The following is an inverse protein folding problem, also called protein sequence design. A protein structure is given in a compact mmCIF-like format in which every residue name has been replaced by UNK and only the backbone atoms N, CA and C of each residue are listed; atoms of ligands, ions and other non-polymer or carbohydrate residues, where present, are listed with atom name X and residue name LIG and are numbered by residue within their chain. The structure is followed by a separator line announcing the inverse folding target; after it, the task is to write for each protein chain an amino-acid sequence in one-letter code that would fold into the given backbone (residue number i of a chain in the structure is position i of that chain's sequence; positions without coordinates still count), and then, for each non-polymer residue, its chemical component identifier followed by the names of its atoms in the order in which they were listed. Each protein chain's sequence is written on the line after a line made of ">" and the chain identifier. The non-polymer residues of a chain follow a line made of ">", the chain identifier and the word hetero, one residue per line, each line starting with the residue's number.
data_IF_295818112231
#
_entry.id   IF_295818112231
#
_cell.length_a   1.000
_cell.length_b   1.000
_cell.length_c   1.000
_cell.angle_alpha   90.00
_cell.angle_beta   90.00
_cell.angle_gamma   90.00
#
_symmetry.space_group_name_H-M   'P 1'
#
loop_
_entity.id
_entity.type
_entity.pdbx_description
1 polymer ?
#
# COMPACT_ATOMS: atom_id res chain seq x y z
N UNK A 1 14.04 -14.01 1.11
CA UNK A 1 13.10 -13.58 0.20
C UNK A 1 11.27 -14.31 0.84
N UNK A 2 11.64 -14.53 1.72
CA UNK A 2 10.11 -14.62 2.81
C UNK A 2 9.23 -13.44 3.21
N UNK A 3 9.91 -12.42 3.55
CA UNK A 3 9.32 -11.15 3.86
C UNK A 3 8.86 -10.69 2.45
N UNK A 4 9.56 -9.96 1.76
CA UNK A 4 8.54 -9.83 0.64
C UNK A 4 7.45 -10.32 -0.03
N UNK A 5 7.96 -11.54 -0.16
CA UNK A 5 6.74 -12.35 -0.27
C UNK A 5 5.46 -12.19 0.43
N UNK A 6 5.60 -12.00 1.88
CA UNK A 6 4.19 -12.04 2.79
C UNK A 6 3.67 -10.34 3.26
N UNK A 7 4.35 -9.72 2.73
CA UNK A 7 3.98 -8.24 1.90
C UNK A 7 3.45 -8.14 1.15
N UNK A 8 4.09 -8.87 -0.16
CA UNK A 8 3.16 -8.77 -1.41
C UNK A 8 1.61 -9.03 -1.38
N UNK A 9 1.40 -10.36 -0.48
CA UNK A 9 0.76 -11.28 -0.12
C UNK A 9 -0.77 -10.33 0.73
N UNK A 10 0.18 -9.43 1.72
CA UNK A 10 -0.57 -8.89 2.63
C UNK A 10 -0.96 -7.43 2.24
N UNK A 11 -0.22 -6.61 1.31
CA UNK A 11 -0.97 -5.81 0.73
C UNK A 11 -1.91 -6.17 -0.38
N UNK A 12 -1.74 -7.28 -1.23
CA UNK A 12 -2.83 -7.52 -2.27
C UNK A 12 -4.60 -7.58 -1.10
N UNK A 13 -4.14 -8.20 -0.13
CA UNK A 13 -5.03 -8.26 0.94
C UNK A 13 -5.75 -7.24 0.98
N UNK A 14 -4.99 -6.28 1.32
CA UNK A 14 -4.95 -5.12 2.07
C UNK A 14 -5.88 -3.95 0.97
N UNK A 15 -5.49 -4.06 -0.24
CA UNK A 15 -5.71 -3.20 -1.47
C UNK A 15 -7.39 -3.72 -1.84
N UNK A 16 -8.15 -4.99 -1.66
CA UNK A 16 -9.36 -5.36 -1.55
C UNK A 16 -10.27 -4.64 -0.32
N UNK A 17 -9.56 -4.55 0.92
CA UNK A 17 -10.07 -4.07 2.03
C UNK A 17 -10.80 -2.73 1.71
N UNK A 18 -9.49 -1.89 1.42
CA UNK A 18 -9.53 -0.71 1.43
C UNK A 18 -10.20 0.12 -0.17
N UNK A 19 -10.90 -0.56 -1.23
CA UNK A 19 -11.51 -0.89 -1.80
C UNK A 19 -12.94 -0.46 -1.79
N UNK A 20 -12.97 -1.54 -0.58
CA UNK A 20 -14.53 -1.79 0.32
C UNK A 20 -14.77 -0.46 1.05
N UNK A 21 -13.62 0.05 1.95
CA UNK A 21 -13.43 1.21 2.80
C UNK A 21 -12.48 2.41 2.87
N UNK A 22 -13.20 2.77 1.33
CA UNK A 22 -12.06 4.18 1.18
C UNK A 22 -11.78 5.15 2.04
N UNK A 23 -13.22 5.34 2.26
CA UNK A 23 -13.48 6.92 2.80
C UNK A 23 -12.33 6.75 4.66
N UNK A 24 -12.42 5.83 5.03
CA UNK A 24 -11.42 5.09 6.43
C UNK A 24 -10.33 5.07 5.92
N UNK A 25 -9.74 4.84 4.88
CA UNK A 25 -8.45 4.41 4.63
C UNK A 25 -7.16 5.84 5.44
N UNK A 26 -6.38 5.42 6.12
CA UNK A 26 -5.17 6.40 6.31
C UNK A 26 -3.73 5.05 5.63
N UNK A 27 -2.79 5.71 5.34
CA UNK A 27 -1.92 5.60 5.13
C UNK A 27 -0.82 5.53 6.18
N UNK A 28 -0.75 6.05 7.30
CA UNK A 28 -0.51 6.18 8.66
C UNK A 28 -0.76 4.63 9.34
N UNK A 29 -1.81 3.95 8.93
CA UNK A 29 -2.19 2.57 9.94
C UNK A 29 -1.25 1.47 9.00
N UNK A 30 -1.63 2.18 7.67
CA UNK A 30 -1.09 0.50 6.76
C UNK A 30 0.49 0.89 6.85
N UNK A 31 1.80 1.81 6.91
CA UNK A 31 2.73 1.95 7.82
C UNK A 31 3.18 1.00 8.40
N UNK A 32 2.05 1.77 9.54
CA UNK A 32 2.64 0.63 10.76
C UNK A 32 2.31 -0.63 10.70
N UNK A 33 1.44 -0.96 9.95
CA UNK A 33 1.19 -2.56 9.54
C UNK A 33 2.60 -3.13 8.81
N UNK A 34 3.03 -2.69 7.89
CA UNK A 34 3.87 -2.89 7.13
C UNK A 34 4.87 -3.27 7.82
N UNK A 35 5.37 -1.84 9.14
CA UNK A 35 6.51 -2.05 9.63
C UNK A 35 6.49 -3.32 11.10
N UNK A 36 5.28 -4.55 11.04
CA UNK A 36 5.10 -4.81 12.10
C UNK A 36 5.34 -6.40 11.06
N UNK A 37 5.39 -6.54 10.01
CA UNK A 37 6.14 -7.38 9.24
C UNK A 37 7.59 -7.62 8.85
N UNK A 38 8.23 -6.52 9.88
CA UNK A 38 9.70 -6.66 9.37
C UNK A 38 10.50 -5.99 8.42
N UNK A 39 9.69 -4.87 7.60
CA UNK A 39 10.24 -4.21 6.87
C UNK A 39 10.80 -3.54 7.43
N UNK A 40 11.92 -2.47 6.96
CA UNK A 40 13.34 -1.50 7.42
C UNK A 40 12.35 0.05 7.62
N UNK A 41 12.05 0.24 6.71
CA UNK A 41 11.46 2.23 6.85
C UNK A 41 10.29 1.71 5.08
N UNK A 42 9.53 2.72 5.92
CA UNK A 42 8.58 2.50 4.44
C UNK A 42 8.23 4.02 3.98
N UNK A 43 8.88 4.37 2.87
CA UNK A 43 9.24 5.82 2.39
C UNK A 43 7.54 6.29 1.99
N UNK A 44 6.89 5.25 1.13
CA UNK A 44 5.17 5.67 1.23
C UNK A 44 4.36 4.89 0.86
N UNK A 45 3.02 5.48 1.36
CA UNK A 45 1.58 4.24 0.98
C UNK A 45 0.53 5.20 0.53
N UNK A 46 0.56 5.17 -0.93
CA UNK A 46 -0.72 6.42 -1.38
C UNK A 46 -1.72 5.67 -2.50
N UNK A 47 -2.92 6.47 -2.13
CA UNK A 47 -3.76 6.35 -3.38
C UNK A 47 -3.63 6.93 -4.13
N UNK A 48 -3.95 6.66 -5.34
CA UNK A 48 -3.71 7.15 -6.69
C UNK A 48 -5.11 6.67 -7.94
N UNK A 49 -5.87 7.63 -8.46
CA UNK A 49 -7.09 7.39 -9.18
C UNK A 49 -5.84 7.18 -10.15
N UNK A 50 -6.06 6.12 -11.30
CA UNK A 50 -5.07 5.79 -12.71
C UNK A 50 -5.39 7.08 -13.95
N UNK A 51 -6.63 7.65 -13.49
CA UNK A 51 -6.82 8.70 -14.97
C UNK A 51 -6.18 9.94 -14.40
N UNK A 52 -6.43 10.02 -13.14
CA UNK A 52 -6.48 11.56 -12.65
C UNK A 52 -5.68 12.01 -12.07
N UNK A 53 -4.30 10.92 -11.41
CA UNK A 53 -3.35 10.91 -10.19
C UNK A 53 -3.72 11.87 -9.53
N UNK A 54 -4.80 12.06 -8.95
CA UNK A 54 -5.31 11.96 -7.63
C UNK A 54 -5.77 11.10 -7.03
N UNK A 55 -5.82 11.50 -5.14
CA UNK A 55 -5.80 10.70 -4.02
C UNK A 55 -7.81 10.79 -4.61
N UNK A 56 -8.10 8.99 -4.80
CA UNK A 56 -9.40 8.49 -4.76
C UNK A 56 -10.59 9.01 -3.83
N UNK A 57 -11.67 9.90 -4.57
CA UNK A 57 -12.72 9.88 -3.46
C UNK A 57 -13.89 9.05 -3.57
N UNK A 58 -13.69 7.77 -4.21
CA UNK A 58 -15.02 7.25 -5.05
C UNK A 58 -14.54 5.48 -4.75
N UNK A 59 -15.23 4.83 -4.33
CA UNK A 59 -15.10 3.04 -4.44
C UNK A 59 -15.07 2.56 -6.12
N UNK A 60 -16.02 3.58 -7.00
CA UNK A 60 -15.99 3.60 -8.18
C UNK A 60 -15.14 4.22 -9.06
N UNK A 61 -14.11 4.67 -8.43
CA UNK A 61 -13.03 5.37 -9.40
C UNK A 61 -11.96 3.84 -9.70
N UNK A 62 -11.37 4.09 -10.61
CA UNK A 62 -9.97 3.36 -10.59
C UNK A 62 -9.10 3.98 -10.21
N UNK A 63 -8.34 2.94 -9.76
CA UNK A 63 -7.43 3.53 -8.14
C UNK A 63 -6.70 2.38 -8.09
N UNK A 64 -5.14 2.44 -7.62
CA UNK A 64 -4.11 1.46 -7.17
C UNK A 64 -3.57 2.55 -6.15
N UNK A 65 -2.93 0.77 -5.29
CA UNK A 65 -2.33 1.41 -3.93
C UNK A 65 -0.79 1.13 -4.32
N UNK A 66 -0.36 2.26 -3.91
CA UNK A 66 1.35 2.67 -4.30
C UNK A 66 1.96 2.16 -3.13
N UNK A 67 3.12 1.48 -2.96
CA UNK A 67 4.13 1.52 -2.08
C UNK A 67 5.47 1.65 -2.36
N UNK A 68 6.25 1.97 -1.17
CA UNK A 68 7.79 1.59 -1.45
C UNK A 68 8.47 1.66 0.15
N UNK A 69 9.05 0.63 0.15
CA UNK A 69 9.51 0.33 1.42
C UNK A 69 10.74 -0.62 1.25
N UNK A 70 11.53 -0.61 1.84
CA UNK A 70 12.86 -0.76 2.77
C UNK A 70 13.12 -1.96 3.33
N UNK A 71 13.94 -3.05 2.50
CA UNK A 71 14.34 -4.32 3.33
C UNK A 71 16.39 -3.94 3.23
N UNK A 72 16.42 -3.71 4.90
CA UNK A 72 17.75 -3.38 4.37
C UNK A 72 17.65 -2.18 4.26
N UNK A 73 19.12 -2.29 3.21
CA UNK A 73 19.19 -0.92 2.36
C UNK A 73 18.28 -1.23 0.40
N UNK A 74 17.64 -2.39 0.57
CA UNK A 74 17.55 -2.20 -1.11
C UNK A 74 15.74 -1.66 -0.36
N UNK A 75 15.55 -1.17 -1.42
CA UNK A 75 14.57 -0.18 -1.91
C UNK A 75 13.76 -1.05 -2.65
N UNK A 76 11.83 -1.63 -2.44
CA UNK A 76 11.49 -2.13 -3.11
C UNK A 76 10.33 -0.92 -3.55
N UNK A 77 9.59 -1.31 -4.76
CA UNK A 77 8.55 -0.37 -5.21
C UNK A 77 7.55 -1.11 -5.27
N UNK A 78 5.98 -1.01 -5.63
CA UNK A 78 5.34 -1.99 -6.50
C UNK A 78 3.96 -1.41 -6.19
N UNK A 79 2.63 -1.73 -7.05
CA UNK A 79 1.56 -1.32 -6.58
C UNK A 79 0.51 -2.59 -7.44
N UNK A 80 -0.49 -2.24 -6.33
CA UNK A 80 -1.67 -3.26 -6.06
C UNK A 80 -2.73 -2.54 -6.31
#
# INVERSE_FOLDING_TARGET
>A
MKIASKVHLFLNKKKRIIKKDLLNFSSYYLKKELMKLKVSKVDYVELYNLNTLKKPMSKKENFNLFVAYFLGNIRLIDNF
#
